data_IF_886855020848
#
_entry.id   IF_886855020848
#
_cell.length_a   1.000
_cell.length_b   1.000
_cell.length_c   1.000
_cell.angle_alpha   90.00
_cell.angle_beta   90.00
_cell.angle_gamma   90.00
#
_symmetry.space_group_name_H-M   'P 1'
#
loop_
_entity.id
_entity.type
_entity.pdbx_description
1 polymer ?
#
# COMPACT_ATOMS: atom_id res chain seq x y z
N UNK A 1 10.22 -8.17 8.09
CA UNK A 1 9.38 -7.15 7.92
C UNK A 1 9.56 -6.36 6.66
N UNK A 2 11.21 -5.46 7.11
CA UNK A 2 12.13 -4.79 6.38
C UNK A 2 11.93 -5.15 4.64
N UNK A 3 12.35 -6.44 4.44
CA UNK A 3 12.44 -6.50 2.71
C UNK A 3 11.02 -6.51 2.32
N UNK A 4 9.84 -6.72 2.87
CA UNK A 4 8.42 -6.51 2.37
C UNK A 4 8.02 -5.03 1.98
N UNK A 5 8.44 -4.52 2.62
CA UNK A 5 8.23 -2.94 2.25
C UNK A 5 9.04 -2.28 1.53
N UNK A 6 10.56 -2.16 1.42
CA UNK A 6 11.12 -2.08 0.10
C UNK A 6 10.46 -2.45 -1.16
N UNK A 7 9.90 -3.87 -1.05
CA UNK A 7 9.51 -4.69 -2.02
C UNK A 7 7.91 -3.94 -2.44
N UNK A 8 7.09 -3.43 -1.55
CA UNK A 8 6.02 -2.92 -1.75
C UNK A 8 6.50 -1.32 -2.54
N UNK A 9 7.13 -0.93 -1.84
CA UNK A 9 7.66 0.05 -2.26
C UNK A 9 8.07 0.31 -3.85
N UNK A 10 8.80 -0.25 -4.08
CA UNK A 10 9.00 -0.81 -5.50
C UNK A 10 8.11 -1.38 -6.48
N UNK A 11 6.91 -1.76 -5.92
CA UNK A 11 5.98 -2.29 -6.77
C UNK A 11 4.99 -0.91 -6.79
N UNK A 12 5.25 0.00 -6.11
CA UNK A 12 4.35 1.79 -5.76
C UNK A 12 4.57 2.37 -6.92
N UNK A 13 6.00 2.23 -6.92
CA UNK A 13 7.41 3.11 -7.92
C UNK A 13 7.19 2.83 -9.17
N UNK A 14 6.47 2.70 -9.82
CA UNK A 14 5.62 2.72 -11.10
C UNK A 14 5.03 3.82 -11.27
N UNK A 15 4.61 4.14 -10.13
CA UNK A 15 4.21 5.89 -10.03
C UNK A 15 4.58 6.80 -8.84
N UNK A 16 5.12 5.96 -7.72
CA UNK A 16 5.07 6.31 -6.46
C UNK A 16 3.62 7.65 -6.08
N UNK A 17 2.58 6.54 -5.89
CA UNK A 17 1.05 7.30 -5.64
C UNK A 17 0.40 6.78 -4.44
N UNK A 18 0.84 5.50 -3.96
CA UNK A 18 -0.12 4.40 -3.26
C UNK A 18 -1.13 3.75 -3.60
N UNK A 19 -1.37 3.94 -5.23
CA UNK A 19 -2.20 2.91 -6.08
C UNK A 19 -1.71 1.68 -5.41
N UNK A 20 -1.10 1.05 -4.97
CA UNK A 20 -0.84 -0.50 -5.07
C UNK A 20 -1.47 -0.75 -3.71
N UNK A 21 -1.93 0.44 -2.67
CA UNK A 21 -2.23 -0.09 -1.38
C UNK A 21 -4.70 0.26 -1.44
N UNK A 22 -4.78 0.52 -2.70
CA UNK A 22 -5.95 0.66 -2.64
C UNK A 22 -6.73 -0.92 -2.68
N UNK A 23 -7.83 -1.00 -1.98
CA UNK A 23 -8.83 -2.61 -2.56
C UNK A 23 -9.38 -2.29 -3.66
N UNK A 24 -10.31 -2.86 -4.17
CA UNK A 24 -10.88 -3.33 -4.99
C UNK A 24 -12.79 -3.06 -4.88
N UNK A 25 -13.14 -2.10 -5.80
CA UNK A 25 -14.30 -1.94 -6.15
C UNK A 25 -15.26 -2.35 -7.54
N UNK A 26 -16.16 -1.94 -7.00
CA UNK A 26 -17.21 -2.90 -8.21
C UNK A 26 -16.08 -1.70 -9.50
N UNK A 27 -16.43 -0.40 -9.56
CA UNK A 27 -15.73 -0.21 -10.80
C UNK A 27 -14.30 0.09 -10.84
N UNK A 28 -13.45 -0.44 -9.95
CA UNK A 28 -11.80 -0.55 -9.94
C UNK A 28 -11.12 -2.19 -9.31
N UNK A 29 -10.23 -2.31 -10.28
CA UNK A 29 -9.41 -3.75 -10.36
C UNK A 29 -8.48 -3.01 -9.06
N UNK A 30 -8.36 -3.55 -7.84
CA UNK A 30 -6.98 -3.43 -7.21
C UNK A 30 -5.59 -4.12 -8.01
N UNK A 31 -4.66 -3.40 -7.48
CA UNK A 31 -3.30 -3.72 -8.54
C UNK A 31 -2.39 -5.15 -7.11
N UNK A 32 -2.89 -5.37 -6.00
CA UNK A 32 -2.91 -6.49 -5.28
C UNK A 32 -3.04 -7.73 -5.77
N UNK A 33 -4.14 -7.96 -6.82
CA UNK A 33 -4.79 -9.27 -7.72
C UNK A 33 -3.69 -9.15 -8.76
N UNK A 34 -3.09 -8.08 -9.49
CA UNK A 34 -1.96 -8.08 -10.28
C UNK A 34 -1.17 -9.54 -10.23
N UNK A 35 -0.67 -10.54 -11.21
CA UNK A 35 -0.18 -11.55 -11.38
C UNK A 35 1.28 -11.35 -10.52
N UNK A 36 2.09 -10.30 -10.16
CA UNK A 36 3.04 -10.22 -9.42
C UNK A 36 3.21 -9.73 -8.25
N UNK A 37 1.70 -9.60 -7.91
CA UNK A 37 1.39 -8.85 -6.59
C UNK A 37 0.51 -9.84 -5.38
N UNK A 38 -0.15 -10.85 -6.64
CA UNK A 38 -1.49 -11.70 -5.78
C UNK A 38 -0.55 -12.53 -5.46
N UNK A 39 -1.07 -12.90 -3.67
CA UNK A 39 -0.55 -13.90 -3.07
C UNK A 39 1.34 -13.86 -2.89
N UNK A 40 1.43 -12.38 -3.09
CA UNK A 40 3.18 -12.48 -3.04
C UNK A 40 3.28 -11.00 -2.34
N UNK A 41 2.67 -9.47 -2.64
CA UNK A 41 2.87 -8.64 -1.47
C UNK A 41 2.27 -8.64 -0.23
N UNK A 42 2.91 -8.50 0.83
CA UNK A 42 2.44 -8.26 1.91
C UNK A 42 3.16 -7.03 2.95
N UNK A 43 2.98 -6.94 3.93
CA UNK A 43 3.13 -5.56 4.94
C UNK A 43 1.90 -4.42 4.76
N UNK A 44 0.65 -4.70 4.21
CA UNK A 44 -0.37 -3.89 3.92
C UNK A 44 -0.74 -3.57 5.19
N UNK A 45 -0.97 -4.08 6.28
CA UNK A 45 -1.43 -4.09 7.58
C UNK A 45 -0.09 -3.64 8.82
N UNK A 46 0.74 -3.31 8.62
CA UNK A 46 2.22 -2.41 9.10
C UNK A 46 1.77 -1.22 8.46
N UNK A 47 1.91 -0.83 6.64
CA UNK A 47 1.47 0.29 6.41
C UNK A 47 0.05 1.17 7.24
N UNK A 48 -0.69 0.57 6.81
CA UNK A 48 -1.91 0.77 7.60
C UNK A 48 -1.96 1.27 9.26
N UNK A 49 -1.08 -0.04 9.79
CA UNK A 49 -1.14 0.84 11.27
C UNK A 49 0.10 1.96 11.29
N UNK A 50 0.98 2.40 10.67
CA UNK A 50 1.65 3.85 10.59
C UNK A 50 0.99 4.90 10.05
N UNK A 51 0.23 4.89 9.16
CA UNK A 51 -1.19 5.81 8.80
C UNK A 51 -1.60 6.06 10.06
N UNK A 52 -2.66 5.02 10.48
CA UNK A 52 -3.44 5.71 11.36
C UNK A 52 -2.68 6.22 12.65
N UNK A 53 -1.33 6.16 12.60
CA UNK A 53 -0.87 6.44 13.87
C UNK A 53 -0.20 7.78 13.94
N UNK A 54 0.18 8.17 12.02
CA UNK A 54 0.51 9.66 11.92
C UNK A 54 -0.42 10.30 11.59
N UNK A 55 -1.98 9.92 11.21
CA UNK A 55 -3.39 10.50 11.42
C UNK A 55 -3.28 11.26 12.47
N UNK A 56 -3.45 10.45 13.61
CA UNK A 56 -3.45 10.82 15.16
C UNK A 56 -2.97 12.33 16.01
N UNK A 57 -1.32 12.14 15.42
CA UNK A 57 -0.69 13.51 15.33
C UNK A 57 -0.86 14.18 14.44
N UNK A 58 -0.97 13.97 13.60
CA UNK A 58 -0.99 14.80 12.03
C UNK A 58 -1.75 14.60 10.96
N UNK A 59 -3.26 15.07 11.73
CA UNK A 59 -4.56 14.72 10.63
C UNK A 59 -4.46 15.16 9.00
N UNK A 60 -4.64 14.67 8.01
CA UNK A 60 -4.66 14.87 6.51
C UNK A 60 -3.32 15.09 6.32
N UNK A 61 -2.53 15.21 6.51
CA UNK A 61 -1.17 15.92 6.54
C UNK A 61 -0.09 15.04 5.75
N UNK A 62 -0.06 14.21 6.03
CA UNK A 62 1.09 13.14 5.40
C UNK A 62 0.07 12.26 4.08
N UNK A 63 0.56 12.20 3.08
CA UNK A 63 -0.05 10.92 1.98
C UNK A 63 -0.17 9.92 2.47
#
# INVERSE_FOLDING_TARGET
MAASLLRLHFHDCFGCDGSVLLDGTEDFTSEKTALPNLNSLRGFEVINTIKLKLESVYPQTVS
#
